data_IF_817146458835
#
_entry.id   IF_817146458835
#
_cell.length_a   1.000
_cell.length_b   1.000
_cell.length_c   1.000
_cell.angle_alpha   90.00
_cell.angle_beta   90.00
_cell.angle_gamma   90.00
#
_symmetry.space_group_name_H-M   'P 1'
#
loop_
_entity.id
_entity.type
_entity.pdbx_description
1 polymer ?
#
# COMPACT_ATOMS: atom_id res chain seq x y z
N UNK A 1 5.69 25.42 -1.17
CA UNK A 1 5.51 24.00 -0.74
C UNK A 1 4.82 23.65 0.78
N UNK A 2 3.25 23.06 0.71
CA UNK A 2 3.00 22.43 1.67
C UNK A 2 3.85 21.80 2.38
N UNK A 3 4.00 21.59 3.45
CA UNK A 3 4.91 20.74 4.67
C UNK A 3 4.59 19.19 4.68
N UNK A 4 5.62 18.34 5.15
CA UNK A 4 4.83 16.77 5.46
C UNK A 4 4.22 17.19 7.28
N UNK A 5 3.99 17.14 7.52
CA UNK A 5 2.78 17.01 9.45
C UNK A 5 3.19 15.67 9.84
N UNK A 6 4.09 15.77 10.70
CA UNK A 6 3.47 14.21 11.48
C UNK A 6 2.02 14.08 12.58
N UNK A 7 1.53 13.30 11.75
CA UNK A 7 -0.11 13.46 12.51
C UNK A 7 0.06 12.48 13.50
N UNK A 8 0.79 11.65 13.33
CA UNK A 8 0.74 10.10 14.47
C UNK A 8 1.96 10.18 15.09
N UNK A 9 2.57 9.92 16.01
CA UNK A 9 3.87 9.37 16.43
C UNK A 9 3.73 8.38 18.08
N UNK A 10 4.03 7.20 17.25
CA UNK A 10 4.22 6.15 18.12
C UNK A 10 5.35 6.28 19.31
N UNK A 11 5.87 5.63 20.25
CA UNK A 11 6.70 5.05 21.15
C UNK A 11 6.97 3.72 20.86
N UNK A 12 8.26 3.17 21.32
CA UNK A 12 8.79 1.61 21.18
C UNK A 12 7.43 0.30 21.85
N UNK A 13 6.84 0.83 22.32
CA UNK A 13 5.77 0.13 22.93
C UNK A 13 4.51 0.18 22.10
N UNK A 14 5.26 0.69 21.10
CA UNK A 14 3.49 1.51 20.20
C UNK A 14 2.66 2.15 21.23
N UNK A 15 2.87 2.88 22.00
CA UNK A 15 1.83 4.10 22.60
C UNK A 15 1.75 4.94 21.88
N UNK A 16 0.71 5.57 21.73
CA UNK A 16 0.32 7.25 21.08
C UNK A 16 1.48 8.03 21.90
N UNK A 17 2.44 8.89 21.43
CA UNK A 17 2.94 9.97 21.95
C UNK A 17 2.45 11.53 21.45
N UNK A 18 1.80 11.29 20.13
CA UNK A 18 1.26 12.58 20.23
C UNK A 18 0.57 11.64 18.48
N UNK A 19 -0.60 13.29 18.24
CA UNK A 19 -1.20 12.98 17.12
C UNK A 19 -2.63 12.21 17.30
N UNK A 20 -2.96 11.54 16.40
CA UNK A 20 -4.15 10.50 16.66
C UNK A 20 -4.48 9.66 15.67
N UNK A 21 -4.59 8.55 15.48
CA UNK A 21 -4.97 7.43 14.36
C UNK A 21 -6.59 8.15 13.75
N UNK A 22 -6.96 9.06 14.10
CA UNK A 22 -8.08 9.80 13.19
C UNK A 22 -7.79 10.40 12.39
N UNK A 23 -6.53 11.63 12.79
CA UNK A 23 -5.87 12.64 11.95
C UNK A 23 -5.33 11.78 10.90
N UNK A 24 -4.72 10.27 10.99
CA UNK A 24 -3.99 9.78 9.79
C UNK A 24 -5.01 9.04 9.03
N UNK A 25 -6.37 8.20 9.61
CA UNK A 25 -7.66 8.34 8.22
C UNK A 25 -7.79 9.26 7.94
N UNK A 26 -8.50 10.58 8.51
CA UNK A 26 -9.23 11.79 8.04
C UNK A 26 -8.10 12.32 6.96
N UNK A 27 -6.78 12.04 7.49
CA UNK A 27 -5.82 12.81 6.00
C UNK A 27 -5.70 11.26 4.59
N UNK A 28 -5.82 10.28 5.04
CA UNK A 28 -6.30 9.17 4.15
C UNK A 28 -7.08 9.08 3.36
N UNK A 29 -8.10 9.46 4.07
CA UNK A 29 -9.52 10.25 3.39
C UNK A 29 -9.35 10.87 2.43
N UNK A 30 -8.62 11.95 2.80
CA UNK A 30 -8.48 13.19 1.77
C UNK A 30 -7.40 12.74 0.44
N UNK A 31 -6.79 11.52 0.08
CA UNK A 31 -6.16 11.03 -1.03
C UNK A 31 -4.43 11.52 -0.19
N UNK A 32 -3.95 12.41 1.20
CA UNK A 32 -2.94 12.57 1.28
C UNK A 32 -1.57 11.20 0.80
N UNK A 33 -0.82 11.84 0.75
CA UNK A 33 1.01 11.27 0.66
C UNK A 33 1.16 10.76 2.01
N UNK A 34 1.76 9.63 1.90
CA UNK A 34 2.09 8.92 3.62
C UNK A 34 3.89 8.77 3.31
N UNK A 35 4.15 9.04 4.49
CA UNK A 35 5.35 8.54 5.10
C UNK A 35 5.74 8.38 6.24
N UNK A 36 6.59 7.16 6.47
CA UNK A 36 6.80 6.69 8.03
C UNK A 36 8.24 6.60 8.45
N UNK A 37 8.11 7.38 8.93
CA UNK A 37 9.69 7.29 9.64
C UNK A 37 9.85 6.76 11.23
N UNK A 38 10.91 5.95 11.02
CA UNK A 38 11.08 4.49 12.38
C UNK A 38 12.41 4.93 13.00
N UNK A 39 13.37 4.49 14.03
CA UNK A 39 14.61 4.92 14.56
C UNK A 39 14.78 3.34 15.35
N UNK A 40 15.65 2.64 14.94
CA UNK A 40 16.28 1.54 15.11
C UNK A 40 17.69 1.70 15.52
N UNK A 41 17.87 0.45 16.40
CA UNK A 41 19.85 0.28 16.34
C UNK A 41 20.16 -1.10 15.48
N UNK A 42 21.25 -0.58 14.64
CA UNK A 42 22.04 -1.41 13.30
C UNK A 42 22.18 -2.85 13.83
N UNK A 43 22.70 -3.62 14.78
CA UNK A 43 22.79 -4.32 15.25
C UNK A 43 22.05 -5.21 16.27
N UNK A 44 20.62 -4.52 16.17
CA UNK A 44 18.98 -4.98 16.80
C UNK A 44 18.26 -5.14 16.03
N UNK A 45 18.73 -4.86 14.06
CA UNK A 45 17.68 -5.13 13.31
C UNK A 45 18.25 -5.32 11.87
N UNK A 46 19.36 -4.54 11.76
CA UNK A 46 20.52 -5.28 10.38
C UNK A 46 21.13 -6.11 9.94
N UNK A 47 21.99 -5.97 11.39
CA UNK A 47 22.68 -7.61 10.94
C UNK A 47 23.44 -7.76 12.89
N UNK A 48 22.54 -8.04 13.35
CA UNK A 48 22.54 -8.74 15.07
C UNK A 48 23.78 -9.71 15.20
N UNK A 49 24.91 -9.53 14.41
CA UNK A 49 26.30 -10.26 14.21
C UNK A 49 27.29 -8.93 14.14
N UNK A 50 26.51 -8.19 13.86
CA UNK A 50 27.82 -6.57 14.03
C UNK A 50 28.15 -6.14 15.39
N UNK A 51 29.02 -5.36 15.77
CA UNK A 51 29.33 -4.56 16.56
C UNK A 51 28.80 -3.23 16.45
N UNK A 52 27.82 -2.93 15.53
CA UNK A 52 27.76 -1.66 15.47
C UNK A 52 26.30 -1.41 16.06
N UNK A 53 26.41 -0.49 16.99
CA UNK A 53 25.55 -0.27 17.68
C UNK A 53 24.97 1.87 17.59
N UNK A 54 24.83 1.44 16.18
CA UNK A 54 24.75 3.27 15.34
C UNK A 54 23.24 3.38 15.18
N UNK A 55 22.36 4.04 15.55
CA UNK A 55 21.06 4.79 15.35
C UNK A 55 21.28 4.80 13.99
N UNK A 56 20.04 4.05 13.04
CA UNK A 56 19.33 4.46 11.91
C UNK A 56 18.19 5.32 12.33
N UNK A 57 18.02 5.80 11.07
CA UNK A 57 16.98 6.27 10.90
C UNK A 57 16.34 6.53 9.85
N UNK A 58 15.43 5.85 9.40
CA UNK A 58 14.46 5.06 8.30
C UNK A 58 13.56 6.02 7.93
N UNK A 59 13.09 6.67 6.69
CA UNK A 59 12.24 7.20 5.93
C UNK A 59 11.87 6.59 4.92
N UNK A 60 10.49 5.90 4.94
CA UNK A 60 9.84 5.26 4.22
C UNK A 60 8.48 5.67 3.28
N UNK A 61 8.11 5.78 2.13
CA UNK A 61 7.16 6.58 1.19
C UNK A 61 6.43 5.06 0.99
N UNK A 62 4.64 5.38 0.99
CA UNK A 62 3.42 4.61 1.10
C UNK A 62 2.84 4.81 -0.54
N UNK A 63 3.22 4.01 -1.10
CA UNK A 63 2.51 4.75 -2.53
C UNK A 63 1.00 4.26 -2.59
N UNK A 64 0.81 3.04 -2.16
CA UNK A 64 -0.85 2.59 -1.76
C UNK A 64 -1.15 3.07 -0.62
N UNK A 65 -2.05 3.92 -0.25
CA UNK A 65 -2.79 3.94 1.09
C UNK A 65 -4.18 3.26 1.42
N UNK A 66 -4.36 2.69 2.34
CA UNK A 66 -5.66 2.09 3.19
C UNK A 66 -6.73 2.94 3.66
N UNK A 67 -8.03 3.14 3.32
CA UNK A 67 -9.10 3.12 4.50
C UNK A 67 -10.42 2.75 4.87
N UNK A 68 -10.02 1.83 5.48
CA UNK A 68 -10.68 0.50 6.43
C UNK A 68 -11.55 0.73 7.43
N UNK A 69 -12.97 0.59 6.89
CA UNK A 69 -14.35 1.10 7.39
C UNK A 69 -14.57 2.18 7.98
N UNK A 70 -13.60 3.16 7.33
CA UNK A 70 -13.82 4.83 7.10
C UNK A 70 -13.01 5.04 8.67
N UNK A 71 -11.91 4.38 9.52
CA UNK A 71 -11.77 4.51 10.44
C UNK A 71 -9.98 4.22 10.43
N UNK A 72 -9.73 2.42 9.99
CA UNK A 72 -8.59 2.28 10.14
C UNK A 72 -7.66 2.59 8.85
N UNK A 73 -6.27 3.11 9.22
CA UNK A 73 -5.71 3.59 7.96
C UNK A 73 -4.07 2.65 8.07
N UNK A 74 -4.06 2.02 6.71
CA UNK A 74 -2.28 1.40 6.41
C UNK A 74 -1.70 1.88 5.00
N UNK A 75 -0.68 1.68 5.04
CA UNK A 75 -0.15 2.24 3.99
C UNK A 75 1.12 0.54 3.58
N UNK A 76 0.74 0.65 1.62
CA UNK A 76 2.11 -0.51 1.49
C UNK A 76 3.14 0.38 0.29
N UNK A 77 4.23 0.18 0.56
CA UNK A 77 5.57 0.74 -0.07
C UNK A 77 4.96 -0.31 -1.66
N UNK A 78 5.27 0.44 -2.37
CA UNK A 78 5.15 -0.22 -3.97
C UNK A 78 5.80 -0.35 -4.67
N UNK A 79 6.98 0.17 -4.51
CA UNK A 79 8.18 0.89 -5.45
C UNK A 79 9.18 -0.09 -4.89
N UNK A 80 9.62 -0.48 -3.76
CA UNK A 80 10.20 -1.18 -3.05
C UNK A 80 11.09 -2.26 -3.49
N UNK A 81 12.69 -2.69 -3.45
CA UNK A 81 13.30 -3.78 -3.73
C UNK A 81 14.02 -3.69 -2.23
N UNK A 82 14.33 -4.78 -2.12
CA UNK A 82 15.06 -5.15 -0.66
C UNK A 82 16.80 -5.01 -0.90
N UNK A 83 17.34 -3.92 -0.10
CA UNK A 83 18.17 -3.55 0.23
C UNK A 83 19.22 -4.11 1.18
N UNK A 84 20.34 -4.65 0.89
CA UNK A 84 21.33 -5.27 2.01
C UNK A 84 22.18 -4.11 2.46
N UNK A 85 21.74 -3.21 3.20
CA UNK A 85 22.61 -2.40 3.71
C UNK A 85 24.45 -2.83 4.12
N UNK A 86 24.78 -1.89 4.21
CA UNK A 86 25.23 -0.51 3.47
C UNK A 86 25.61 -0.91 1.82
N UNK A 87 25.81 -1.96 1.24
CA UNK A 87 26.39 -1.89 -0.15
C UNK A 87 25.78 -2.93 -1.29
N UNK A 88 24.04 -2.81 -1.06
CA UNK A 88 23.76 -3.77 -2.49
C UNK A 88 22.16 -3.88 -2.16
N UNK A 89 22.02 -4.69 -2.80
CA UNK A 89 20.61 -5.47 -3.11
C UNK A 89 20.63 -6.91 -2.28
N UNK A 90 19.48 -6.85 -2.15
CA UNK A 90 18.81 -8.58 -1.83
C UNK A 90 19.16 -9.59 -2.37
N UNK A 91 19.31 -10.48 -2.21
CA UNK A 91 20.68 -12.29 -3.05
C UNK A 91 19.25 -12.10 -3.77
N UNK A 92 17.66 -12.66 -4.16
CA UNK A 92 16.95 -12.90 -4.93
C UNK A 92 16.21 -11.79 -5.51
N UNK A 93 16.45 -11.26 -6.73
CA UNK A 93 15.54 -10.13 -7.31
C UNK A 93 14.27 -10.13 -6.99
N UNK A 94 13.51 -8.96 -6.52
CA UNK A 94 12.15 -9.32 -5.66
C UNK A 94 11.93 -8.06 -5.40
N UNK A 95 10.39 -7.13 -5.67
CA UNK A 95 9.78 -6.73 -4.88
C UNK A 95 9.44 -6.52 -3.22
N UNK A 96 9.34 -6.04 -2.03
CA UNK A 96 9.22 -5.80 -1.07
C UNK A 96 8.27 -4.98 -0.89
N UNK A 97 6.86 -5.29 -0.67
CA UNK A 97 5.70 -4.69 -0.28
C UNK A 97 5.61 -4.32 1.57
N UNK A 98 6.44 -4.02 1.92
CA UNK A 98 5.89 -3.42 3.44
C UNK A 98 4.67 -2.40 3.31
N UNK A 99 4.09 -3.11 4.06
CA UNK A 99 3.02 -3.06 4.90
C UNK A 99 2.91 -2.71 6.30
N UNK A 100 2.64 -0.78 6.59
CA UNK A 100 2.14 -0.44 8.11
C UNK A 100 1.12 -0.13 8.40
N UNK A 101 0.21 -0.73 9.10
CA UNK A 101 -1.44 0.07 9.96
C UNK A 101 -0.71 1.25 11.14
N UNK A 102 -2.16 1.73 11.16
CA UNK A 102 -2.26 2.93 11.99
C UNK A 102 -1.77 2.88 13.63
N UNK A 103 -1.56 1.09 14.00
CA UNK A 103 -1.24 0.59 15.42
C UNK A 103 0.24 0.26 15.50
N UNK A 104 0.93 0.45 14.24
CA UNK A 104 2.67 0.14 14.18
C UNK A 104 2.88 -1.13 14.01
N UNK A 105 1.65 -2.11 13.87
CA UNK A 105 1.75 -3.39 13.29
C UNK A 105 1.93 -3.05 12.00
N UNK A 106 2.99 -4.48 11.52
CA UNK A 106 3.74 -4.13 10.30
C UNK A 106 3.55 -5.73 9.73
N UNK A 107 3.65 -5.75 7.98
CA UNK A 107 3.88 -6.91 6.83
C UNK A 107 4.70 -6.71 5.94
N UNK A 108 4.94 -7.88 5.63
CA UNK A 108 5.93 -7.63 4.02
C UNK A 108 5.36 -9.25 2.92
N UNK A 109 5.37 -8.55 2.38
CA UNK A 109 5.15 -9.53 0.82
C UNK A 109 6.10 -9.64 0.34
N UNK A 110 7.00 -10.60 -0.37
CA UNK A 110 8.21 -10.27 -1.36
C UNK A 110 7.74 -11.21 -2.47
N UNK A 111 7.04 -10.79 -3.32
CA UNK A 111 7.03 -11.44 -5.07
C UNK A 111 8.44 -11.56 -5.41
N UNK A 112 8.90 -13.01 -5.47
CA UNK A 112 10.71 -13.11 -6.21
C UNK A 112 10.08 -13.21 -7.85
N UNK A 113 10.99 -12.19 -8.38
CA UNK A 113 10.91 -11.33 -9.71
C UNK A 113 11.99 -12.04 -10.90
N UNK A 114 12.39 -13.46 -9.93
CA UNK A 114 13.83 -14.29 -10.67
C UNK A 114 13.45 -14.92 -11.98
N UNK A 115 12.05 -15.44 -12.14
CA UNK A 115 11.48 -16.47 -12.98
C UNK A 115 11.96 -18.11 -12.18
N UNK A 116 12.42 -17.87 -11.57
CA UNK A 116 12.12 -19.14 -10.57
C UNK A 116 10.97 -19.74 -10.20
N UNK A 117 10.77 -21.43 -10.58
CA UNK A 117 9.27 -21.84 -10.20
C UNK A 117 9.24 -21.74 -8.29
N UNK A 118 7.85 -21.98 -7.87
CA UNK A 118 7.85 -22.30 -6.64
C UNK A 118 8.45 -23.39 -6.70
N UNK A 119 9.08 -23.93 -5.67
CA UNK A 119 9.40 -25.52 -5.08
C UNK A 119 8.69 -26.16 -4.45
N UNK A 120 7.72 -25.30 -4.02
CA UNK A 120 6.36 -26.12 -2.97
C UNK A 120 5.03 -25.31 -3.45
N UNK A 121 4.39 -26.11 -3.33
CA UNK A 121 2.56 -25.90 -2.84
C UNK A 121 2.43 -24.49 -2.14
N UNK A 122 1.73 -23.04 -1.84
CA UNK A 122 1.22 -22.58 -0.55
C UNK A 122 1.25 -23.40 0.43
N UNK A 123 1.88 -22.76 1.41
CA UNK A 123 1.76 -23.77 2.58
C UNK A 123 1.23 -23.26 3.90
N UNK A 124 0.78 -23.95 4.90
CA UNK A 124 -0.15 -23.32 6.22
C UNK A 124 1.00 -22.44 6.83
N UNK A 125 0.62 -21.52 7.92
CA UNK A 125 1.13 -20.44 8.99
C UNK A 125 1.92 -20.84 9.64
N UNK A 126 3.57 -20.50 9.37
CA UNK A 126 5.01 -20.83 10.08
C UNK A 126 4.71 -19.10 10.86
N UNK A 127 5.72 -19.71 12.03
CA UNK A 127 6.17 -18.37 12.67
C UNK A 127 7.20 -18.78 12.60
N UNK A 128 8.23 -17.79 11.88
CA UNK A 128 9.97 -18.43 11.73
C UNK A 128 10.52 -17.28 13.43
N UNK A 129 11.41 -18.82 14.01
CA UNK A 129 12.49 -18.49 14.92
C UNK A 129 13.20 -16.93 14.92
N UNK A 130 13.15 -16.21 15.33
CA UNK A 130 13.80 -14.55 15.62
C UNK A 130 14.48 -14.61 17.13
N UNK A 131 14.35 -15.63 17.70
CA UNK A 131 14.96 -15.07 19.27
C UNK A 131 15.96 -14.50 19.51
N UNK A 132 16.98 -14.74 18.22
CA UNK A 132 18.41 -13.52 17.99
C UNK A 132 17.79 -11.81 17.72
N UNK A 133 16.64 -11.44 17.67
CA UNK A 133 16.11 -10.47 17.58
C UNK A 133 15.03 -10.32 18.48
N UNK A 134 15.12 -9.20 20.07
CA UNK A 134 14.34 -9.70 20.87
C UNK A 134 13.47 -8.71 20.50
N UNK A 135 13.34 -7.53 19.49
CA UNK A 135 12.39 -6.61 19.13
C UNK A 135 11.88 -6.82 17.98
N UNK A 136 11.66 -7.98 17.41
CA UNK A 136 11.12 -8.74 16.42
C UNK A 136 9.68 -9.90 17.30
N UNK A 137 9.15 -9.43 17.03
CA UNK A 137 7.98 -10.09 17.30
C UNK A 137 6.68 -11.02 16.42
N UNK A 138 7.33 -11.85 15.46
CA UNK A 138 6.54 -12.62 14.21
C UNK A 138 5.21 -12.89 14.52
N UNK A 139 3.94 -12.76 14.17
CA UNK A 139 2.72 -13.28 14.24
C UNK A 139 2.60 -14.34 13.72
N UNK A 140 2.50 -13.94 12.05
CA UNK A 140 2.33 -15.28 10.97
C UNK A 140 3.29 -15.10 10.01
N UNK A 141 3.30 -15.74 9.09
CA UNK A 141 4.22 -16.06 7.92
C UNK A 141 3.27 -16.81 7.01
N UNK A 142 3.29 -16.76 5.59
CA UNK A 142 2.60 -17.55 4.94
C UNK A 142 3.53 -17.91 3.60
N UNK A 143 3.46 -18.80 2.84
CA UNK A 143 4.65 -19.60 1.84
C UNK A 143 5.75 -19.29 1.57
N UNK A 144 6.72 -19.32 2.31
CA UNK A 144 8.00 -19.15 2.21
C UNK A 144 8.40 -19.84 1.52
N UNK A 145 8.37 -21.24 0.54
CA UNK A 145 9.04 -21.53 -0.03
C UNK A 145 8.18 -21.71 -1.46
N UNK A 146 7.53 -20.98 -1.80
CA UNK A 146 6.66 -20.53 -3.02
C UNK A 146 7.36 -19.16 -3.49
N UNK A 147 6.79 -18.43 -5.02
CA UNK A 147 7.27 -17.03 -4.88
C UNK A 147 6.79 -16.02 -4.48
N UNK A 148 6.04 -16.51 -3.81
CA UNK A 148 5.00 -15.21 -2.70
C UNK A 148 5.25 -15.29 -1.28
N UNK A 149 6.51 -15.40 -0.73
CA UNK A 149 6.31 -15.53 0.77
C UNK A 149 6.12 -14.33 1.58
N UNK A 150 5.14 -14.11 2.74
CA UNK A 150 4.65 -12.87 3.41
C UNK A 150 4.80 -13.58 4.91
N UNK A 151 4.80 -12.46 5.47
CA UNK A 151 4.88 -12.21 7.02
C UNK A 151 3.97 -10.89 7.75
N UNK A 152 3.38 -11.33 8.74
CA UNK A 152 3.38 -10.02 9.54
C UNK A 152 4.19 -10.16 10.80
N UNK A 153 4.34 -9.04 11.62
CA UNK A 153 4.98 -9.13 12.66
C UNK A 153 4.94 -7.98 13.29
N UNK A 154 5.62 -7.66 14.46
CA UNK A 154 5.66 -6.51 15.18
C UNK A 154 7.34 -6.47 15.28
N UNK A 155 8.15 -5.19 14.66
CA UNK A 155 9.32 -4.63 15.23
C UNK A 155 9.15 -3.53 16.06
N UNK A 156 9.98 -3.78 16.99
CA UNK A 156 9.52 -2.40 18.09
C UNK A 156 11.07 -1.43 18.01
N UNK A 157 10.32 -0.48 16.65
CA UNK A 157 11.15 0.40 16.75
C UNK A 157 11.51 1.35 17.82
N UNK A 158 12.48 2.14 17.88
CA UNK A 158 12.22 3.03 18.95
C UNK A 158 11.55 4.42 19.13
N UNK A 159 10.90 4.41 17.83
CA UNK A 159 9.86 5.42 17.17
C UNK A 159 9.39 5.38 16.34
N UNK A 160 7.83 5.56 15.83
CA UNK A 160 7.44 5.74 14.46
C UNK A 160 6.84 6.80 14.44
N UNK A 161 6.94 7.78 13.44
CA UNK A 161 5.98 9.14 12.63
C UNK A 161 5.48 9.07 11.43
N UNK A 162 4.26 8.99 11.27
CA UNK A 162 3.64 8.90 10.33
C UNK A 162 3.46 10.66 10.41
N UNK A 163 4.14 10.94 8.70
CA UNK A 163 4.27 12.23 7.93
C UNK A 163 2.99 12.21 6.90
N UNK A 164 2.64 13.46 6.82
CA UNK A 164 1.29 12.92 5.69
C UNK A 164 1.85 14.64 4.84
N UNK A 165 1.63 14.85 3.59
CA UNK A 165 1.58 15.58 2.39
C UNK A 165 -0.20 15.32 2.27
N UNK A 166 -1.16 16.34 2.54
CA UNK A 166 -2.21 16.50 2.28
C UNK A 166 -2.83 18.22 1.52
N UNK A 167 -2.54 17.66 0.30
CA UNK A 167 -2.74 18.73 -0.42
C UNK A 167 -3.15 18.50 -1.65
N UNK A 168 -3.71 17.17 -1.75
CA UNK A 168 -4.47 16.71 -2.86
C UNK A 168 -6.10 17.45 -3.02
N UNK A 169 -6.89 17.47 -3.93
CA UNK A 169 -8.17 18.10 -3.92
C UNK A 169 -8.78 17.06 -4.32
N UNK A 170 -10.18 17.20 -4.10
CA UNK A 170 -11.18 16.25 -5.18
C UNK A 170 -11.63 16.96 -6.00
N UNK A 171 -11.67 16.28 -7.12
CA UNK A 171 -11.98 17.71 -8.48
C UNK A 171 -13.05 16.71 -9.34
N UNK A 172 -13.25 14.99 -8.59
CA UNK A 172 -14.44 14.49 -9.00
C UNK A 172 -14.40 13.13 -8.68
N UNK A 173 -15.93 12.88 -8.40
CA UNK A 173 -16.50 11.49 -7.37
C UNK A 173 -17.38 10.95 -8.69
N UNK A 174 -17.55 9.62 -8.72
CA UNK A 174 -19.01 9.17 -9.71
C UNK A 174 -19.14 7.50 -8.70
N UNK A 175 -20.31 7.23 -8.80
CA UNK A 175 -20.36 5.57 -8.67
C UNK A 175 -19.72 5.13 -9.89
N UNK A 176 -20.08 3.68 -9.58
CA UNK A 176 -19.41 2.27 -10.42
C UNK A 176 -20.20 2.03 -12.01
N UNK A 177 -21.33 3.23 -11.82
CA UNK A 177 -21.96 3.46 -13.45
C UNK A 177 -21.72 4.46 -14.08
N UNK A 178 -20.53 5.25 -13.28
CA UNK A 178 -20.01 6.48 -13.49
C UNK A 178 -20.99 7.56 -13.88
N UNK A 179 -21.84 7.77 -12.80
CA UNK A 179 -22.83 8.76 -12.49
C UNK A 179 -22.39 9.72 -11.23
N UNK A 180 -21.43 10.90 -11.66
CA UNK A 180 -21.14 11.85 -11.31
C UNK A 180 -21.92 12.32 -9.98
N UNK A 181 -21.22 11.93 -8.84
CA UNK A 181 -21.52 12.34 -7.28
C UNK A 181 -21.25 13.87 -6.85
N UNK A 182 -20.18 14.63 -7.57
CA UNK A 182 -19.46 15.50 -6.80
C UNK A 182 -18.34 15.90 -7.83
N UNK A 183 -17.93 17.21 -8.13
CA UNK A 183 -17.51 17.89 -9.23
C UNK A 183 -17.58 17.61 -10.59
N UNK A 184 -16.60 17.48 -11.70
CA UNK A 184 -17.33 16.99 -12.87
C UNK A 184 -15.61 17.02 -13.87
N UNK A 185 -16.08 15.80 -14.75
CA UNK A 185 -15.07 15.56 -15.57
C UNK A 185 -14.04 16.62 -16.40
N UNK A 186 -14.64 17.67 -16.36
CA UNK A 186 -13.89 18.84 -17.05
C UNK A 186 -13.19 19.55 -16.28
N UNK A 187 -13.14 19.55 -15.07
CA UNK A 187 -12.90 20.21 -13.84
C UNK A 187 -11.29 19.19 -13.60
N UNK A 188 -11.40 17.82 -14.29
CA UNK A 188 -10.27 16.93 -13.74
C UNK A 188 -9.56 17.42 -15.01
N UNK A 189 -10.17 17.54 -16.14
CA UNK A 189 -9.56 17.43 -17.81
C UNK A 189 -9.09 18.60 -17.51
N UNK A 190 -9.26 20.02 -17.21
CA UNK A 190 -8.69 21.35 -16.77
C UNK A 190 -7.48 21.27 -16.38
N UNK A 191 -7.42 20.39 -15.17
CA UNK A 191 -6.36 20.49 -13.98
C UNK A 191 -5.65 19.52 -14.82
N UNK A 192 -5.66 18.33 -15.38
CA UNK A 192 -4.50 17.82 -15.78
C UNK A 192 -3.57 18.67 -16.76
N UNK A 193 -4.62 18.85 -17.53
CA UNK A 193 -4.13 19.88 -18.60
C UNK A 193 -2.90 20.67 -18.32
N UNK A 194 -3.33 21.61 -17.18
CA UNK A 194 -2.76 22.40 -16.49
C UNK A 194 -0.84 21.88 -16.04
N UNK A 195 -1.37 20.72 -16.19
CA UNK A 195 0.12 19.73 -15.47
C UNK A 195 0.08 19.42 -14.26
N UNK A 196 -1.11 19.36 -13.53
CA UNK A 196 -1.49 19.05 -12.15
C UNK A 196 -1.18 17.17 -12.46
N UNK A 197 -0.82 16.72 -11.20
CA UNK A 197 -0.43 15.39 -10.79
C UNK A 197 -1.98 14.84 -10.35
N UNK A 198 -2.08 13.83 -10.87
CA UNK A 198 -3.74 13.23 -10.33
C UNK A 198 -3.87 11.59 -9.39
N UNK A 199 -4.72 11.84 -8.58
CA UNK A 199 -4.66 10.28 -8.02
C UNK A 199 -5.82 9.63 -7.79
N UNK A 200 -6.46 8.66 -7.83
CA UNK A 200 -7.75 8.19 -7.80
C UNK A 200 -7.86 7.21 -6.18
N UNK A 201 -8.71 7.48 -5.40
CA UNK A 201 -9.42 6.36 -4.34
C UNK A 201 -10.81 5.35 -5.48
N UNK A 202 -10.19 4.23 -5.05
CA UNK A 202 -11.19 3.03 -5.33
C UNK A 202 -11.67 2.44 -4.51
N UNK A 203 -13.20 2.26 -4.32
CA UNK A 203 -13.41 2.02 -3.78
C UNK A 203 -13.83 0.27 -3.46
N UNK A 204 -13.98 -0.30 -2.79
CA UNK A 204 -14.60 -2.02 -3.04
C UNK A 204 -13.48 -2.91 -3.93
N UNK A 205 -12.22 -2.21 -4.19
CA UNK A 205 -11.39 -3.01 -5.53
C UNK A 205 -10.95 -4.55 -4.63
N UNK A 206 -10.75 -4.33 -3.68
CA UNK A 206 -9.81 -5.95 -3.28
C UNK A 206 -11.43 -6.74 -2.47
N UNK A 207 -12.75 -6.29 -2.73
CA UNK A 207 -13.46 -7.16 -1.96
C UNK A 207 -13.78 -8.80 -3.13
N UNK A 208 -13.85 -9.43 -3.60
CA UNK A 208 -13.12 -10.37 -4.72
C UNK A 208 -11.62 -11.05 -4.11
N UNK A 209 -11.00 -10.90 -3.28
CA UNK A 209 -10.25 -11.23 -2.05
C UNK A 209 -10.96 -12.33 -1.24
N UNK A 210 -11.92 -11.63 -1.41
CA UNK A 210 -12.70 -12.76 0.18
C UNK A 210 -13.66 -13.81 -1.05
N UNK A 211 -14.07 -14.69 0.38
CA UNK A 211 -14.56 -15.52 0.02
C UNK A 211 -16.04 -15.60 -0.49
N UNK A 212 -16.52 -14.52 -0.16
CA UNK A 212 -17.88 -13.72 -0.41
C UNK A 212 -17.89 -12.53 -0.29
N UNK A 213 -17.42 -11.45 -1.78
CA UNK A 213 -17.58 -10.24 -1.56
C UNK A 213 -18.95 -9.52 -1.23
N UNK A 214 -19.96 -10.17 -1.02
CA UNK A 214 -20.80 -9.12 -0.43
C UNK A 214 -20.59 -9.34 1.64
N UNK A 215 -19.85 -9.98 1.62
CA UNK A 215 -19.34 -9.80 3.79
C UNK A 215 -17.63 -9.12 3.78
N UNK A 216 -17.88 -8.50 1.91
CA UNK A 216 -16.28 -8.32 2.50
C UNK A 216 -16.20 -6.55 3.09
N UNK A 217 -15.05 -6.13 4.05
CA UNK A 217 -14.75 -5.26 4.82
C UNK A 217 -15.01 -4.15 3.98
N UNK A 218 -15.61 -2.83 3.70
CA UNK A 218 -15.80 -1.81 3.40
C UNK A 218 -14.59 -0.81 3.33
N UNK A 219 -13.35 -0.76 2.14
CA UNK A 219 -12.63 0.10 1.98
C UNK A 219 -12.28 1.10 1.15
N UNK A 220 -11.68 1.39 0.82
CA UNK A 220 -10.71 2.64 -0.22
C UNK A 220 -9.43 2.63 -0.01
N UNK A 221 -8.85 2.13 -1.46
CA UNK A 221 -7.40 2.76 -1.63
C UNK A 221 -7.21 3.40 -2.89
N UNK A 222 -6.27 4.26 -1.96
CA UNK A 222 -5.82 5.52 -2.91
C UNK A 222 -4.42 5.10 -3.13
N UNK A 223 -4.15 5.50 -4.96
CA UNK A 223 -3.01 5.61 -5.57
C UNK A 223 -2.87 6.39 -6.76
N UNK A 224 -1.44 6.83 -6.71
CA UNK A 224 -1.17 7.77 -7.91
C UNK A 224 -1.45 7.49 -8.93
N UNK A 225 -1.73 7.87 -9.99
CA UNK A 225 -1.88 7.83 -11.62
C UNK A 225 -0.63 8.64 -12.24
N UNK A 226 -0.39 7.69 -13.49
CA UNK A 226 0.86 8.20 -14.65
C UNK A 226 0.36 8.66 -15.54
N UNK A 227 0.35 8.26 -16.63
CA UNK A 227 0.19 8.70 -18.12
C UNK A 227 -1.42 8.63 -17.83
N UNK A 228 -2.13 9.66 -18.24
CA UNK A 228 -3.54 10.06 -18.14
C UNK A 228 -3.86 10.71 -19.28
N UNK A 229 -5.71 10.74 -19.89
CA UNK A 229 -5.56 10.53 -21.68
C UNK A 229 -7.05 11.34 -21.49
N UNK A 230 -7.60 12.29 -22.41
CA UNK A 230 -8.81 12.92 -21.85
C UNK A 230 -9.37 12.78 -23.71
N UNK A 231 -10.39 12.54 -23.56
CA UNK A 231 -11.43 12.15 -25.19
C UNK A 231 -12.13 12.87 -25.22
N UNK A 232 -11.60 13.77 -25.94
CA UNK A 232 -12.56 15.75 -25.96
C UNK A 232 -13.74 15.36 -26.09
N UNK A 233 -14.43 14.48 -27.13
CA UNK A 233 -15.66 14.29 -28.06
C UNK A 233 -16.95 13.68 -26.86
N UNK A 234 -15.97 12.20 -26.28
CA UNK A 234 -16.74 11.73 -25.68
C UNK A 234 -16.86 12.20 -23.89
N UNK A 235 -16.10 13.18 -23.56
CA UNK A 235 -15.56 13.43 -22.16
C UNK A 235 -15.20 12.46 -21.31
N UNK A 236 -14.55 11.41 -21.42
CA UNK A 236 -13.98 10.63 -20.96
C UNK A 236 -12.41 10.62 -20.40
N UNK A 237 -12.27 10.48 -19.23
CA UNK A 237 -10.93 10.96 -18.86
C UNK A 237 -10.59 8.96 -18.20
N UNK A 238 -9.01 9.18 -18.65
CA UNK A 238 -8.77 7.67 -18.53
C UNK A 238 -7.11 7.64 -18.34
N UNK A 239 -6.86 6.95 -17.02
CA UNK A 239 -5.87 6.94 -16.14
C UNK A 239 -5.11 5.71 -16.51
N UNK A 240 -3.89 5.63 -16.49
CA UNK A 240 -3.08 4.13 -15.20
C UNK A 240 -2.68 4.48 -14.68
N UNK A 241 -2.35 3.64 -12.95
CA UNK A 241 -1.96 3.89 -11.86
C UNK A 241 -0.55 3.82 -12.23
N UNK A 242 -0.13 4.03 -11.46
CA UNK A 242 1.17 3.86 -10.11
C UNK A 242 1.17 2.24 -10.07
N UNK A 243 2.07 1.12 -9.76
CA UNK A 243 1.94 0.03 -8.70
C UNK A 243 0.53 0.22 -8.47
N UNK A 244 -0.19 -0.90 -7.77
CA UNK A 244 -1.05 -1.30 -6.91
C UNK A 244 -0.98 -2.65 -6.53
N UNK A 245 -1.07 -2.82 -5.08
CA UNK A 245 -0.97 -3.92 -4.61
C UNK A 245 -2.28 -3.87 -4.13
N UNK A 246 -2.99 -4.65 -3.83
CA UNK A 246 -4.51 -5.64 -3.58
C UNK A 246 -3.95 -6.28 -2.32
N UNK A 247 -5.02 -6.06 -0.95
CA UNK A 247 -4.81 -7.14 -0.03
C UNK A 247 -6.22 -7.29 0.52
N UNK A 248 -6.21 -8.50 1.04
CA UNK A 248 -7.74 -8.63 1.25
C UNK A 248 -8.18 -8.08 2.64
N UNK A 249 -9.23 -6.90 2.57
CA UNK A 249 -9.70 -6.26 3.45
C UNK A 249 -9.83 -6.82 5.18
N UNK A 250 -9.21 -6.31 5.59
CA UNK A 250 -8.68 -6.84 7.42
C UNK A 250 -8.75 -5.58 8.20
N UNK A 251 -8.77 -5.67 9.59
CA UNK A 251 -8.18 -4.61 10.31
C UNK A 251 -7.87 -5.61 11.77
N UNK A 252 -6.26 -5.35 12.00
CA UNK A 252 -5.80 -4.87 11.29
C UNK A 252 -5.16 -5.31 9.63
N UNK A 253 -4.95 -4.70 8.40
CA UNK A 253 -4.51 -4.95 7.36
C UNK A 253 -3.14 -5.82 7.76
N UNK A 254 -3.39 -7.05 6.75
CA UNK A 254 -2.56 -8.00 7.30
C UNK A 254 -2.22 -9.29 5.95
N UNK A 255 -0.88 -9.51 5.64
CA UNK A 255 -0.96 -10.40 4.65
C UNK A 255 -0.83 -11.89 4.63
N UNK A 256 -1.63 -12.73 4.14
CA UNK A 256 -2.64 -14.17 4.20
C UNK A 256 -2.12 -15.05 2.83
N UNK A 257 -1.70 -16.14 3.01
CA UNK A 257 -1.60 -16.76 1.81
C UNK A 257 -2.96 -16.84 0.74
N UNK A 258 -2.70 -16.51 -0.66
CA UNK A 258 -3.52 -15.93 -1.71
C UNK A 258 -4.94 -14.82 -1.00
N UNK A 259 -4.45 -14.18 -0.51
CA UNK A 259 -4.79 -13.14 0.03
C UNK A 259 -4.39 -12.05 -0.35
N UNK A 260 -3.70 -11.91 -1.18
CA UNK A 260 -2.95 -10.65 -2.52
C UNK A 260 -2.43 -10.92 -3.28
N UNK A 261 -2.24 -9.41 -4.33
CA UNK A 261 -2.34 -9.50 -5.59
C UNK A 261 -1.08 -8.14 -6.28
N UNK A 262 -0.46 -8.18 -6.76
CA UNK A 262 -0.15 -6.71 -7.32
C UNK A 262 -0.53 -6.36 -8.76
N UNK A 263 -0.39 -5.31 -9.59
CA UNK A 263 -0.50 -5.00 -11.17
C UNK A 263 -0.35 -3.52 -10.78
N UNK A 264 -1.69 -2.79 -11.63
CA UNK A 264 -1.57 -2.10 -12.69
C UNK A 264 -3.15 -1.69 -12.83
N UNK A 265 -3.98 -0.54 -12.58
CA UNK A 265 -5.43 -0.37 -13.19
C UNK A 265 -4.94 0.50 -14.10
N UNK A 266 -6.10 0.54 -15.20
CA UNK A 266 -6.34 1.57 -15.94
C UNK A 266 -7.95 1.69 -15.34
N UNK A 267 -7.95 2.83 -15.05
CA UNK A 267 -9.20 3.83 -14.88
C UNK A 267 -9.99 4.74 -15.39
N UNK A 268 -11.13 4.76 -15.33
CA UNK A 268 -12.09 5.72 -16.54
C UNK A 268 -12.84 6.25 -15.56
N UNK A 269 -13.45 7.42 -16.06
CA UNK A 269 -14.70 8.32 -15.31
C UNK A 269 -15.94 7.71 -15.44
N UNK A 270 -16.09 6.69 -16.16
CA UNK A 270 -17.39 6.12 -16.58
C UNK A 270 -17.12 4.56 -15.61
N UNK A 271 -16.67 4.58 -14.37
CA UNK A 271 -16.72 3.43 -13.38
C UNK A 271 -16.14 2.53 -13.93
N UNK A 272 -15.48 2.25 -15.55
CA UNK A 272 -15.03 1.04 -15.73
C UNK A 272 -13.19 1.24 -15.23
N UNK A 273 -12.59 0.32 -15.21
CA UNK A 273 -11.72 -0.65 -14.24
C UNK A 273 -10.98 -2.02 -15.36
N UNK A 274 -9.96 -1.34 -15.98
CA UNK A 274 -8.70 -3.08 -16.08
C UNK A 274 -8.03 -3.18 -15.39
N UNK A 275 -7.97 -3.84 -14.49
CA UNK A 275 -6.95 -4.34 -13.87
C UNK A 275 -6.10 -5.24 -13.98
N UNK A 276 -4.83 -4.72 -14.34
CA UNK A 276 -3.93 -5.77 -15.03
C UNK A 276 -3.26 -6.47 -13.47
N UNK A 277 -3.31 -7.36 -13.42
CA UNK A 277 -2.98 -8.25 -12.31
C UNK A 277 -1.89 -9.46 -12.66
N UNK A 278 -0.93 -9.31 -12.04
CA UNK A 278 0.37 -10.30 -11.85
C UNK A 278 0.04 -11.25 -10.65
N UNK A 279 -0.11 -12.32 -10.84
CA UNK A 279 0.27 -13.33 -9.58
C UNK A 279 1.33 -13.92 -9.23
N UNK A 280 1.39 -13.27 -7.77
CA UNK A 280 2.74 -13.41 -7.51
C UNK A 280 2.74 -14.63 -7.51
N UNK A 281 2.34 -16.01 -7.41
CA UNK A 281 2.77 -17.20 -7.03
C UNK A 281 3.38 -17.53 -8.45
N UNK A 282 2.87 -17.32 -10.02
CA UNK A 282 3.35 -17.53 -11.10
C UNK A 282 3.54 -16.53 -12.08
N UNK A 283 3.95 -15.27 -11.51
CA UNK A 283 4.21 -14.07 -12.56
C UNK A 283 3.11 -13.48 -13.86
N UNK A 284 2.21 -15.02 -13.72
CA UNK A 284 1.04 -15.00 -15.24
C UNK A 284 0.60 -13.39 -14.66
N UNK A 285 0.24 -12.89 -16.28
CA UNK A 285 -0.28 -11.54 -16.18
C UNK A 285 -2.27 -12.29 -16.76
N UNK A 286 -2.80 -11.81 -15.91
CA UNK A 286 -4.26 -11.25 -16.43
C UNK A 286 -4.89 -9.94 -16.39
N UNK A 287 -5.91 -9.65 -17.60
CA UNK A 287 -6.97 -8.50 -17.48
C UNK A 287 -8.28 -8.95 -17.05
N UNK A 288 -8.26 -7.97 -15.46
CA UNK A 288 -9.49 -8.02 -14.84
C UNK A 288 -10.45 -6.95 -14.98
N UNK A 289 -11.84 -6.92 -15.82
CA UNK A 289 -12.75 -6.13 -15.78
C UNK A 289 -13.45 -5.83 -14.83
N UNK A 290 -13.89 -4.68 -14.47
CA UNK A 290 -14.44 -3.81 -13.51
C UNK A 290 -15.37 -2.92 -13.31
N UNK A 291 -16.51 -2.55 -12.49
CA UNK A 291 -16.97 -1.49 -12.46
C UNK A 291 -17.27 -1.17 -10.89
N UNK A 292 -16.27 0.61 -10.76
CA UNK A 292 -16.36 0.81 -9.21
C UNK A 292 -16.24 2.30 -8.89
N UNK A 293 -16.54 2.81 -7.95
CA UNK A 293 -17.51 3.91 -7.56
C UNK A 293 -15.59 4.59 -7.51
N UNK A 294 -15.39 5.65 -7.57
CA UNK A 294 -14.06 6.14 -7.36
C UNK A 294 -13.98 7.57 -7.22
N UNK A 295 -12.88 8.35 -6.60
CA UNK A 295 -13.10 9.89 -6.19
C UNK A 295 -11.95 9.98 -7.32
N UNK A 296 -11.43 11.29 -7.47
CA UNK A 296 -10.36 12.02 -8.26
C UNK A 296 -9.62 13.09 -7.93
N UNK A 297 -8.25 12.88 -7.57
CA UNK A 297 -8.05 13.90 -6.52
C UNK A 297 -6.56 14.96 -7.53
N UNK A 298 -6.73 16.02 -7.83
CA UNK A 298 -5.60 16.56 -8.39
C UNK A 298 -4.87 17.40 -7.82
N UNK A 299 -3.72 17.77 -7.91
CA UNK A 299 -2.50 18.73 -6.86
C UNK A 299 -1.73 19.06 -8.21
#
# INVERSE_FOLDING_TARGET
>A
MVPWNCVLELSTERHKVAGSEAALADAIRRGCDLRIYTEFIHNEHIDVTSDSTERIREVAEFGVTYLLEDSWAAGIMSRRQPVSLPDGFGPRASMSFFLYNQNGQQAIARPHLDGQGATQAPTALYVDDHTDMPKYHPQDGWDQQTNAPSQNFIYDFDLYRFYVRDEWREVLSHDAEGVVQFGSVHDLADAFSQGCEAKVGVRGLCADLTADPATALDHEMFVQTGSCYYYTAQQLFIAGTHPTIRVKPTVPLVYTSRGWDFGWLMVRTDGSVVYRRCDPYTLAFADIEGNYAMRWFVR
#
